data_IF_172981253311
#
_entry.id   IF_172981253311
#
_cell.length_a   1.000
_cell.length_b   1.000
_cell.length_c   1.000
_cell.angle_alpha   90.00
_cell.angle_beta   90.00
_cell.angle_gamma   90.00
#
_symmetry.space_group_name_H-M   'P 1'
#
loop_
_entity.id
_entity.type
_entity.pdbx_description
1 polymer ?
#
# COMPACT_ATOMS: atom_id res chain seq x y z
N UNK A 1 -10.94 -7.82 -7.15
CA UNK A 1 -9.89 -8.54 -7.86
C UNK A 1 -11.51 -8.80 -9.80
N UNK A 2 -10.52 -8.07 -10.33
CA UNK A 2 -11.01 -8.41 -11.75
C UNK A 2 -9.74 -9.28 -12.60
N UNK A 3 -10.88 -10.36 -13.52
CA UNK A 3 -10.12 -10.38 -14.41
C UNK A 3 -10.29 -9.97 -15.73
N UNK A 4 -9.07 -10.00 -16.47
CA UNK A 4 -9.32 -9.13 -17.54
C UNK A 4 -8.90 -9.56 -18.75
N UNK A 5 -9.02 -11.60 -19.06
CA UNK A 5 -9.30 -12.86 -19.83
C UNK A 5 -10.17 -13.25 -20.39
N UNK A 6 -10.44 -13.53 -21.23
CA UNK A 6 -11.45 -14.80 -21.91
C UNK A 6 -11.84 -16.58 -21.00
N UNK A 7 -11.20 -16.28 -20.09
CA UNK A 7 -11.01 -17.37 -19.18
C UNK A 7 -11.30 -17.82 -18.06
N UNK A 8 -11.94 -18.09 -17.01
CA UNK A 8 -11.78 -18.53 -15.92
C UNK A 8 -10.67 -18.89 -15.05
N UNK A 9 -10.24 -17.76 -14.43
CA UNK A 9 -9.06 -18.14 -13.43
C UNK A 9 -9.35 -18.26 -11.97
N UNK A 10 -8.13 -18.78 -11.41
CA UNK A 10 -8.14 -19.47 -10.34
C UNK A 10 -7.43 -18.39 -8.93
N UNK A 11 -7.48 -18.71 -8.04
CA UNK A 11 -6.24 -18.25 -7.31
C UNK A 11 -6.50 -18.00 -5.54
N UNK A 12 -5.36 -17.94 -4.97
CA UNK A 12 -5.24 -17.77 -3.64
C UNK A 12 -5.45 -16.75 -2.95
N UNK A 13 -6.32 -16.31 -2.10
CA UNK A 13 -6.09 -15.07 -1.58
C UNK A 13 -5.01 -14.90 -0.18
N UNK A 14 -4.14 -14.62 0.22
CA UNK A 14 -3.57 -14.83 1.31
C UNK A 14 -3.24 -13.20 2.40
N UNK A 15 -4.07 -13.56 3.50
CA UNK A 15 -4.20 -12.42 4.73
C UNK A 15 -2.69 -12.50 5.35
N UNK A 16 -2.21 -11.43 5.16
CA UNK A 16 -0.31 -11.53 6.29
C UNK A 16 -0.47 -10.61 7.00
N UNK A 17 -0.01 -10.86 8.10
CA UNK A 17 0.57 -9.70 9.47
C UNK A 17 1.40 -8.71 9.02
N UNK A 18 1.83 -7.82 9.41
CA UNK A 18 2.21 -6.71 9.09
C UNK A 18 4.11 -7.23 8.86
N UNK A 19 4.03 -8.38 10.03
CA UNK A 19 6.06 -8.96 9.80
C UNK A 19 6.00 -9.82 8.42
N UNK A 20 4.58 -10.37 8.03
CA UNK A 20 4.24 -10.96 6.89
C UNK A 20 4.22 -12.65 6.85
N UNK A 21 4.24 -12.81 7.78
CA UNK A 21 3.47 -14.32 7.94
C UNK A 21 2.08 -14.21 7.40
N UNK A 22 1.38 -15.66 6.83
CA UNK A 22 0.57 -15.80 6.94
C UNK A 22 -0.40 -15.89 7.66
N UNK A 23 -1.41 -15.14 8.12
CA UNK A 23 -2.48 -15.41 9.52
C UNK A 23 -4.02 -16.07 8.86
N UNK A 24 -4.14 -16.23 7.52
CA UNK A 24 -5.24 -17.20 7.07
C UNK A 24 -5.04 -17.28 5.34
N UNK A 25 -5.66 -18.07 4.75
CA UNK A 25 -5.45 -18.34 3.35
C UNK A 25 -7.29 -18.74 2.96
N UNK A 26 -7.91 -17.70 1.90
CA UNK A 26 -8.14 -18.78 0.90
C UNK A 26 -8.22 -19.58 -0.38
N UNK A 27 -8.44 -20.93 -0.06
CA UNK A 27 -7.92 -21.29 -1.52
C UNK A 27 -9.27 -21.67 -2.65
N UNK A 28 -8.35 -21.65 -3.77
CA UNK A 28 -9.43 -21.53 -4.61
C UNK A 28 -10.64 -20.54 -5.06
N UNK A 29 -9.82 -19.36 -5.45
CA UNK A 29 -10.91 -18.23 -4.80
C UNK A 29 -11.42 -17.89 -6.57
N UNK A 30 -12.11 -18.14 -7.19
CA UNK A 30 -12.79 -18.19 -8.46
C UNK A 30 -12.94 -17.22 -9.08
N UNK A 31 -12.33 -16.38 -9.95
CA UNK A 31 -12.89 -15.17 -10.80
C UNK A 31 -13.20 -15.74 -12.52
N UNK A 32 -14.70 -15.58 -12.57
CA UNK A 32 -14.78 -15.60 -14.16
C UNK A 32 -14.09 -14.78 -15.16
N UNK A 33 -14.35 -15.83 -16.72
CA UNK A 33 -13.98 -14.32 -17.37
C UNK A 33 -14.11 -12.86 -17.51
N UNK A 34 -13.83 -12.16 -17.88
CA UNK A 34 -14.50 -10.98 -17.42
C UNK A 34 -15.09 -10.20 -16.24
N UNK A 35 -14.94 -11.10 -15.10
CA UNK A 35 -15.32 -10.87 -14.19
C UNK A 35 -14.86 -10.28 -13.00
N UNK A 36 -15.85 -10.01 -11.85
CA UNK A 36 -15.10 -8.66 -11.21
C UNK A 36 -15.55 -10.00 -9.50
N UNK A 37 -14.95 -9.80 -8.47
CA UNK A 37 -14.88 -10.31 -7.14
C UNK A 37 -14.75 -8.99 -5.92
N UNK A 38 -15.88 -9.10 -5.55
CA UNK A 38 -15.49 -7.91 -4.10
C UNK A 38 -16.21 -8.57 -2.80
N UNK A 39 -15.11 -8.59 -2.37
CA UNK A 39 -15.29 -9.24 -0.86
C UNK A 39 -14.91 -7.92 0.17
N UNK A 40 -15.35 -8.19 1.37
CA UNK A 40 -15.38 -7.32 2.37
C UNK A 40 -14.32 -7.92 2.95
N UNK A 41 -13.61 -7.80 3.64
CA UNK A 41 -11.95 -8.19 4.40
C UNK A 41 -12.77 -9.04 6.07
N UNK A 42 -14.02 -8.52 6.36
CA UNK A 42 -14.04 -8.52 7.82
C UNK A 42 -15.13 -9.55 7.32
N UNK A 43 -15.93 -9.73 6.44
CA UNK A 43 -16.56 -10.82 6.34
C UNK A 43 -16.33 -12.10 5.45
N UNK A 44 -14.97 -11.74 4.99
CA UNK A 44 -14.12 -13.07 4.12
C UNK A 44 -13.41 -13.61 5.37
N UNK A 45 -12.56 -12.99 6.12
CA UNK A 45 -11.39 -13.58 6.91
C UNK A 45 -12.28 -13.64 7.98
N UNK A 46 -11.85 -15.42 9.04
CA UNK A 46 -12.09 -14.82 10.38
C UNK A 46 -11.53 -13.95 11.25
N UNK A 47 -9.91 -14.19 10.61
CA UNK A 47 -8.85 -13.49 11.49
C UNK A 47 -8.48 -12.24 11.16
N UNK A 48 -9.47 -11.54 10.32
CA UNK A 48 -9.19 -10.23 9.53
C UNK A 48 -8.83 -8.77 10.75
N UNK A 49 -8.87 -8.85 11.66
CA UNK A 49 -8.15 -7.82 12.48
C UNK A 49 -6.77 -7.88 12.77
N UNK A 50 -6.17 -9.13 12.52
CA UNK A 50 -4.92 -9.34 12.50
C UNK A 50 -4.06 -9.56 10.81
N UNK A 51 -4.93 -9.24 10.06
CA UNK A 51 -4.09 -9.08 8.75
C UNK A 51 -3.61 -7.60 8.73
N UNK A 52 -2.57 -7.53 8.20
CA UNK A 52 -1.90 -6.14 7.83
C UNK A 52 -1.91 -5.56 6.17
N UNK A 53 -1.44 -6.71 5.34
CA UNK A 53 -2.16 -6.71 3.79
C UNK A 53 -2.72 -8.30 3.13
N UNK A 54 -3.10 -8.20 2.03
CA UNK A 54 -3.83 -8.90 1.51
C UNK A 54 -3.17 -9.45 0.16
N UNK A 55 -2.60 -10.04 -0.06
CA UNK A 55 -1.78 -10.97 -1.61
C UNK A 55 -2.54 -11.84 -2.35
N UNK A 56 -2.93 -11.58 -3.44
CA UNK A 56 -3.69 -12.65 -4.28
C UNK A 56 -2.47 -12.98 -5.45
N UNK A 57 -2.61 -14.14 -5.13
CA UNK A 57 -1.69 -15.36 -6.06
C UNK A 57 -2.68 -15.97 -7.58
N UNK A 58 -2.04 -15.42 -7.92
CA UNK A 58 -3.21 -16.02 -9.42
C UNK A 58 -2.38 -17.08 -10.29
N UNK A 59 -3.09 -17.95 -11.04
CA UNK A 59 -2.68 -18.82 -12.38
C UNK A 59 -2.27 -17.72 -13.62
N UNK A 60 -2.56 -16.46 -13.77
CA UNK A 60 -2.40 -15.93 -14.48
C UNK A 60 -2.58 -14.46 -14.01
N UNK A 61 -1.60 -13.56 -15.14
CA UNK A 61 -1.20 -12.30 -14.74
C UNK A 61 -2.08 -11.26 -15.82
N UNK A 62 -3.64 -12.07 -16.05
CA UNK A 62 -4.54 -11.17 -16.33
C UNK A 62 -5.50 -10.55 -15.25
N UNK A 63 -4.94 -10.62 -14.11
CA UNK A 63 -5.72 -10.05 -12.89
C UNK A 63 -5.29 -8.66 -13.01
N UNK A 64 -6.94 -7.85 -12.19
CA UNK A 64 -6.35 -6.31 -11.77
C UNK A 64 -7.25 -6.77 -10.51
N UNK A 65 -6.16 -5.57 -9.33
CA UNK A 65 -7.00 -5.34 -8.15
C UNK A 65 -7.12 -4.33 -7.78
N UNK A 66 -7.96 -3.41 -6.88
CA UNK A 66 -7.79 -2.64 -5.53
C UNK A 66 -8.35 -2.89 -4.76
N UNK A 67 -7.89 -2.25 -3.74
CA UNK A 67 -8.45 -2.06 -2.11
C UNK A 67 -9.41 -0.72 -1.82
N UNK A 68 -10.19 -0.57 -1.45
CA UNK A 68 -11.25 0.35 -1.15
C UNK A 68 -11.14 0.48 0.77
N UNK A 69 -10.92 1.76 0.98
CA UNK A 69 -10.67 2.74 1.60
C UNK A 69 -11.67 3.08 2.32
N UNK A 70 -12.72 2.89 3.29
CA UNK A 70 -13.61 4.59 3.45
C UNK A 70 -14.01 4.67 4.60
N UNK A 71 -14.84 5.65 4.58
CA UNK A 71 -15.32 6.17 6.11
C UNK A 71 -16.83 5.78 5.63
N UNK A 72 -17.96 5.35 6.20
CA UNK A 72 -19.07 4.86 5.44
C UNK A 72 -20.01 5.70 5.85
N UNK A 73 -20.43 6.73 4.43
CA UNK A 73 -21.32 6.85 4.34
C UNK A 73 -20.71 8.95 4.05
N UNK A 74 -19.10 8.87 4.18
CA UNK A 74 -18.57 10.13 4.20
C UNK A 74 -17.77 10.16 2.99
N UNK A 75 -16.71 9.74 3.00
CA UNK A 75 -15.79 9.60 2.26
C UNK A 75 -15.13 8.13 1.97
N UNK A 76 -14.53 7.50 0.53
CA UNK A 76 -13.98 6.56 0.29
C UNK A 76 -12.55 6.76 -1.11
N UNK A 77 -11.59 6.49 -1.11
CA UNK A 77 -10.46 5.89 -1.79
C UNK A 77 -10.14 4.70 -2.12
N UNK A 78 -9.54 3.98 -3.52
CA UNK A 78 -9.38 2.84 -3.69
C UNK A 78 -7.57 3.46 -4.11
N UNK A 79 -7.14 2.51 -3.85
CA UNK A 79 -5.81 1.55 -4.43
C UNK A 79 -5.29 0.73 -5.15
N UNK A 80 -4.85 0.87 -6.22
CA UNK A 80 -4.62 -0.42 -6.98
C UNK A 80 -3.41 -1.47 -6.56
N UNK A 81 -4.37 -2.60 -6.67
CA UNK A 81 -3.60 -4.07 -6.34
C UNK A 81 -2.07 -3.75 -7.25
N UNK A 82 -0.83 -3.66 -6.82
CA UNK A 82 0.00 -3.75 -7.70
C UNK A 82 0.68 -5.23 -7.66
N UNK A 83 1.21 -5.39 -8.91
CA UNK A 83 1.59 -6.72 -9.43
C UNK A 83 2.91 -6.91 -8.67
N UNK A 84 3.46 -7.82 -7.67
CA UNK A 84 4.89 -8.78 -7.60
C UNK A 84 5.60 -8.29 -8.42
N UNK A 85 6.99 -7.60 -8.21
CA UNK A 85 7.98 -6.92 -8.96
C UNK A 85 9.44 -7.82 -8.41
N UNK A 86 10.52 -7.25 -8.98
CA UNK A 86 11.98 -7.42 -8.20
C UNK A 86 12.80 -6.55 -8.65
N UNK A 87 13.73 -6.16 -7.62
CA UNK A 87 14.74 -5.15 -7.99
C UNK A 87 14.36 -3.93 -7.64
N UNK A 88 15.66 -2.75 -7.87
CA UNK A 88 15.18 -1.17 -7.36
C UNK A 88 13.84 -0.55 -7.66
N UNK A 89 12.97 0.15 -7.13
CA UNK A 89 12.48 1.32 -7.00
C UNK A 89 12.59 2.49 -6.69
N UNK A 90 11.90 3.51 -7.33
CA UNK A 90 12.09 4.71 -7.16
C UNK A 90 10.63 5.20 -7.07
N UNK A 91 10.07 6.50 -6.47
CA UNK A 91 9.11 7.00 -6.53
C UNK A 91 8.60 8.32 -5.56
N UNK A 92 7.60 8.75 -5.88
CA UNK A 92 6.92 10.19 -4.97
C UNK A 92 6.08 9.50 -4.47
N UNK A 93 5.28 10.12 -3.05
CA UNK A 93 4.27 10.38 -2.49
C UNK A 93 4.09 12.12 -2.54
N UNK A 94 3.32 12.39 -3.16
CA UNK A 94 2.59 13.50 -3.77
C UNK A 94 2.97 14.96 -2.92
N UNK A 95 1.94 14.18 -1.71
CA UNK A 95 1.47 15.12 -0.50
C UNK A 95 1.56 14.90 0.71
N UNK A 96 2.11 15.55 1.36
CA UNK A 96 2.04 15.40 2.70
C UNK A 96 0.76 16.46 3.35
N UNK A 97 -0.29 16.29 4.33
CA UNK A 97 -1.06 16.57 4.58
C UNK A 97 -1.21 17.61 5.40
N UNK A 98 -1.79 18.86 5.76
CA UNK A 98 -1.16 20.32 6.87
C UNK A 98 -2.81 20.59 7.11
N UNK A 99 -2.87 21.28 8.38
CA UNK A 99 -3.82 21.94 8.76
C UNK A 99 -4.66 21.16 9.42
N UNK A 100 -4.30 20.31 10.50
CA UNK A 100 -4.80 19.25 11.08
C UNK A 100 -5.31 17.88 10.34
N UNK A 101 -4.81 17.67 8.87
CA UNK A 101 -4.94 16.36 7.85
C UNK A 101 -3.61 15.91 8.46
N UNK A 102 -3.71 14.65 8.02
CA UNK A 102 -2.88 13.15 8.62
C UNK A 102 -2.64 12.49 7.05
N UNK A 103 -1.11 12.24 6.75
CA UNK A 103 -0.75 11.44 5.84
C UNK A 103 -0.24 9.82 6.50
N UNK A 104 -1.08 9.19 5.65
CA UNK A 104 -0.59 7.49 6.34
C UNK A 104 0.54 7.43 5.03
N UNK A 105 1.96 6.71 5.25
CA UNK A 105 2.87 6.33 4.06
C UNK A 105 2.57 4.38 4.77
N UNK A 106 2.75 3.96 3.44
CA UNK A 106 2.57 2.67 3.23
C UNK A 106 3.83 1.77 2.26
N UNK A 107 4.33 1.21 2.80
CA UNK A 107 5.37 0.32 2.06
C UNK A 107 5.31 -1.01 2.55
N UNK A 108 5.24 -1.64 1.60
CA UNK A 108 5.35 -3.31 1.51
C UNK A 108 6.74 -3.76 0.99
N UNK A 109 7.09 -4.88 1.57
CA UNK A 109 8.42 -5.46 0.49
C UNK A 109 7.63 -7.09 0.98
N UNK A 110 7.23 -7.02 -0.95
CA UNK A 110 7.07 -8.67 -1.41
C UNK A 110 7.84 -9.64 -1.90
N UNK A 111 9.41 -9.10 -1.69
CA UNK A 111 10.28 -10.13 -2.15
C UNK A 111 10.93 -10.24 -0.70
N UNK A 112 11.82 -11.72 -0.74
CA UNK A 112 11.85 -12.55 0.38
C UNK A 112 13.20 -12.27 1.10
N UNK A 113 13.66 -11.22 0.82
CA UNK A 113 15.10 -10.27 1.34
C UNK A 113 14.82 -8.98 1.92
N UNK A 114 15.27 -8.52 2.94
CA UNK A 114 14.67 -7.12 3.45
C UNK A 114 15.14 -6.17 2.40
N UNK A 115 14.54 -4.95 2.06
CA UNK A 115 14.48 -4.15 1.34
C UNK A 115 15.29 -2.59 2.19
N UNK A 116 16.14 -1.88 1.74
CA UNK A 116 16.77 -0.64 2.44
C UNK A 116 16.23 0.51 1.51
N UNK A 117 14.81 1.29 1.78
CA UNK A 117 14.23 2.98 1.78
C UNK A 117 14.79 3.63 2.08
N UNK A 118 15.10 4.23 1.08
CA UNK A 118 15.76 5.82 1.39
C UNK A 118 14.76 6.94 1.13
N UNK A 119 14.29 7.30 1.57
CA UNK A 119 13.11 8.62 2.01
C UNK A 119 14.06 9.78 2.21
N UNK A 120 13.46 10.64 0.95
CA UNK A 120 13.76 11.87 1.33
C UNK A 120 12.43 13.15 1.29
N UNK A 121 12.30 14.21 2.08
CA UNK A 121 11.47 14.80 2.45
C UNK A 121 11.53 16.56 1.98
N UNK A 122 10.81 16.78 1.14
CA UNK A 122 10.97 18.44 0.34
C UNK A 122 9.76 19.37 0.72
N UNK A 123 10.34 20.63 0.43
CA UNK A 123 9.30 21.78 0.66
C UNK A 123 8.45 22.12 -0.73
N UNK A 124 7.95 23.45 -0.96
CA UNK A 124 7.12 23.50 -1.83
C UNK A 124 8.43 24.28 -3.25
N UNK A 125 9.85 24.50 -2.85
CA UNK A 125 10.38 24.76 -3.56
C UNK A 125 11.74 23.38 -4.27
N UNK A 126 11.36 22.30 -3.76
CA UNK A 126 11.73 20.91 -4.19
C UNK A 126 13.05 21.24 -3.47
N UNK A 127 13.35 21.79 -2.41
CA UNK A 127 14.71 21.22 -1.63
C UNK A 127 14.43 20.52 -0.22
N UNK A 128 15.14 19.71 -0.17
CA UNK A 128 15.19 18.71 0.75
C UNK A 128 15.48 19.28 2.22
N UNK A 129 14.24 19.02 2.87
CA UNK A 129 14.32 19.40 3.99
C UNK A 129 14.96 18.08 5.05
N UNK A 130 14.49 16.53 5.03
CA UNK A 130 15.26 15.89 5.55
C UNK A 130 15.60 14.43 5.03
N UNK A 131 16.26 13.60 5.23
CA UNK A 131 16.87 12.73 4.56
C UNK A 131 17.25 11.31 5.77
N UNK A 132 16.06 9.86 5.38
CA UNK A 132 15.80 8.81 6.09
C UNK A 132 16.51 7.74 5.25
N UNK A 133 16.66 6.89 5.95
CA UNK A 133 16.92 5.48 5.53
C UNK A 133 16.16 4.31 6.25
N UNK A 134 15.34 3.78 5.72
CA UNK A 134 14.92 2.40 6.70
C UNK A 134 14.80 1.00 6.12
N UNK A 135 14.69 0.09 7.01
CA UNK A 135 14.59 -1.49 6.69
C UNK A 135 13.42 -1.92 6.63
N UNK A 136 12.67 -1.98 5.81
CA UNK A 136 11.40 -3.42 5.65
C UNK A 136 12.01 -4.51 5.25
N UNK A 137 11.66 -5.87 6.51
CA UNK A 137 11.88 -6.62 6.69
C UNK A 137 11.20 -8.02 5.36
N UNK A 138 11.55 -8.95 5.31
CA UNK A 138 11.15 -9.92 3.92
C UNK A 138 9.62 -9.65 4.40
N UNK A 139 8.81 -9.65 3.12
CA UNK A 139 7.05 -9.52 2.91
C UNK A 139 6.92 -8.76 4.28
N UNK A 140 7.26 -7.88 4.72
CA UNK A 140 6.20 -6.79 6.11
C UNK A 140 6.24 -6.06 5.23
N UNK A 141 5.41 -5.52 6.09
CA UNK A 141 4.28 -3.92 6.43
C UNK A 141 5.26 -3.33 6.89
N UNK A 142 5.20 -2.07 6.55
CA UNK A 142 5.65 -0.61 7.37
C UNK A 142 4.15 0.03 6.88
N UNK A 143 3.31 1.13 8.04
CA UNK A 143 2.75 1.49 7.93
C UNK A 143 2.91 3.02 9.26
N UNK A 144 3.21 4.09 8.81
CA UNK A 144 3.53 5.22 9.16
C UNK A 144 3.25 6.86 9.05
N UNK A 145 2.97 7.82 9.80
CA UNK A 145 3.16 9.05 9.84
C UNK A 145 4.51 9.69 9.38
N UNK A 146 4.25 10.52 8.11
CA UNK A 146 6.26 10.89 8.08
C UNK A 146 6.73 11.27 9.18
N UNK A 147 6.30 12.24 9.98
CA UNK A 147 6.38 12.95 11.30
C UNK A 147 7.23 11.63 12.13
N UNK A 148 6.68 10.45 11.97
CA UNK A 148 7.40 9.30 12.86
C UNK A 148 8.38 8.43 12.39
N UNK A 149 8.48 8.80 10.95
CA UNK A 149 9.71 8.04 9.76
C UNK A 149 11.11 9.12 9.86
N UNK A 150 10.64 10.43 10.12
CA UNK A 150 11.84 10.73 10.19
C UNK A 150 12.39 11.45 11.56
N UNK A 151 14.18 11.80 11.92
CA UNK A 151 14.14 12.34 13.19
C UNK A 151 14.32 13.31 13.46
N UNK A 152 14.15 14.39 12.12
CA UNK A 152 14.28 15.58 11.87
C UNK A 152 13.07 16.32 11.71
N UNK A 153 12.59 17.78 12.07
CA UNK A 153 11.39 18.02 11.84
C UNK A 153 11.37 18.37 10.64
N UNK A 154 10.28 17.81 10.14
CA UNK A 154 9.66 18.04 8.96
C UNK A 154 8.55 18.87 8.31
N UNK A 155 8.26 19.50 9.83
CA UNK A 155 7.08 20.31 9.36
C UNK A 155 7.09 21.34 7.71
N UNK A 156 8.33 21.76 7.71
CA UNK A 156 8.62 22.52 6.55
C UNK A 156 8.17 21.94 4.95
N UNK A 157 8.41 20.03 5.00
CA UNK A 157 8.00 19.38 3.72
C UNK A 157 6.89 19.23 3.50
N UNK A 158 6.81 18.85 2.36
CA UNK A 158 5.32 18.83 1.41
C UNK A 158 4.94 18.12 0.52
N UNK A 159 5.80 17.25 0.30
CA UNK A 159 5.82 16.03 -0.19
C UNK A 159 7.11 14.78 -0.09
N UNK A 160 7.63 13.48 -0.10
CA UNK A 160 8.77 12.78 -0.17
C UNK A 160 8.97 12.31 -1.51
N UNK A 161 10.36 11.96 -1.34
CA UNK A 161 10.13 11.05 -2.63
C UNK A 161 11.01 9.58 -1.66
N UNK A 162 10.93 8.16 -2.34
CA UNK A 162 11.83 7.33 -2.16
C UNK A 162 12.53 6.52 -3.24
N UNK A 163 13.69 5.93 -2.87
CA UNK A 163 14.47 5.01 -3.45
C UNK A 163 14.39 3.63 -2.61
N UNK A 164 14.63 2.39 -3.27
CA UNK A 164 14.88 1.14 -2.44
C UNK A 164 15.64 0.57 -3.40
N UNK A 165 16.73 -0.54 -2.81
CA UNK A 165 17.34 -1.54 -3.46
C UNK A 165 16.36 -2.48 -3.99
N UNK A 166 15.08 -2.81 -3.27
CA UNK A 166 14.44 -3.85 -3.89
C UNK A 166 13.07 -3.08 -4.40
N UNK A 167 12.28 -4.51 -4.62
CA UNK A 167 11.02 -4.07 -5.42
C UNK A 167 9.98 -3.86 -4.25
N UNK A 168 9.26 -2.69 -4.02
CA UNK A 168 8.35 -2.63 -2.87
C UNK A 168 7.24 -2.06 -3.26
N UNK A 169 5.67 -2.12 -2.74
CA UNK A 169 4.69 -1.56 -2.97
C UNK A 169 5.03 -0.44 -2.33
N UNK A 170 4.77 1.17 -2.88
CA UNK A 170 4.17 1.94 -1.54
C UNK A 170 3.23 2.95 -2.24
N UNK A 171 2.21 3.72 -1.14
CA UNK A 171 1.64 4.24 -1.60
C UNK A 171 1.27 5.68 -0.49
N UNK A 172 0.84 6.50 -0.76
CA UNK A 172 0.26 7.11 0.56
C UNK A 172 -1.28 7.19 0.45
N UNK A 173 -2.04 7.84 2.01
CA UNK A 173 -3.89 7.43 2.30
C UNK A 173 -3.43 9.26 2.78
N UNK A 174 -4.08 10.32 2.61
CA UNK A 174 -4.35 11.43 3.05
C UNK A 174 -5.82 11.49 3.67
N UNK A 175 -6.28 12.11 4.94
CA UNK A 175 -6.91 12.52 5.32
C UNK A 175 -7.12 14.03 5.61
N UNK A 176 -8.20 14.18 5.10
CA UNK A 176 -8.50 16.09 5.86
C UNK A 176 -8.98 16.05 7.36
N UNK A 177 -8.20 17.31 7.86
CA UNK A 177 -8.67 17.59 9.19
C UNK A 177 -10.19 17.82 9.78
N UNK A 178 -10.86 18.10 8.37
CA UNK A 178 -12.53 17.86 9.02
C UNK A 178 -12.98 16.25 8.91
N UNK A 179 -12.24 15.38 8.32
CA UNK A 179 -12.49 14.03 8.46
C UNK A 179 -13.32 13.93 6.89
N UNK A 180 -13.63 14.90 6.45
CA UNK A 180 -14.75 14.50 4.84
C UNK A 180 -14.11 14.18 3.89
N UNK A 181 -12.81 14.01 3.71
CA UNK A 181 -12.30 13.87 2.79
C UNK A 181 -10.96 12.79 2.86
N UNK A 182 -11.06 12.15 2.16
CA UNK A 182 -9.77 10.56 1.85
C UNK A 182 -9.47 10.63 0.28
N UNK A 183 -7.92 10.77 0.28
CA UNK A 183 -7.31 10.34 -0.87
C UNK A 183 -6.20 9.57 -1.06
N UNK A 184 -6.09 8.24 -2.05
CA UNK A 184 -4.74 7.77 -1.86
C UNK A 184 -4.23 7.44 -3.48
N UNK A 185 -2.76 7.65 -3.09
CA UNK A 185 -2.67 7.51 -4.68
C UNK A 185 -1.18 6.29 -4.38
N UNK A 186 -1.35 5.64 -4.94
CA UNK A 186 0.37 4.47 -5.30
C UNK A 186 1.68 5.71 -5.74
N UNK A 187 2.73 5.20 -4.95
CA UNK A 187 4.07 5.99 -5.36
C UNK A 187 3.71 6.06 -6.57
N UNK A 188 4.61 7.59 -7.20
CA UNK A 188 4.45 7.60 -8.84
C UNK A 188 6.00 7.42 -9.63
#
# INVERSE_FOLDING_TARGET
>A
LINTSDETLKGTLKGLDDEGEVVEEMVDVELPAHGRKQLDVAGAFEKHADIGYIAFEAQSDAVQGYTKLAQEGICRTAIPAEKGGAGPVEGVLAKIEKNGGWTGIVFVNTESDAASVELKAYDDAGATVATRTITIAPRAKMIQFPEEIFSEDISGATYLSYSSDRYIVGFHINGSGDGKMLDGLPGL
#
